data_IF_324925105588
#
_entry.id   IF_324925105588
#
_cell.length_a   1.000
_cell.length_b   1.000
_cell.length_c   1.000
_cell.angle_alpha   90.00
_cell.angle_beta   90.00
_cell.angle_gamma   90.00
#
_symmetry.space_group_name_H-M   'P 1'
#
loop_
_entity.id
_entity.type
_entity.pdbx_description
1 polymer ?
#
# COMPACT_ATOMS: atom_id res chain seq x y z
N UNK A 1 -3.23 24.77 -12.31
CA UNK A 1 -4.13 23.85 -12.07
C UNK A 1 -3.22 22.55 -11.55
N UNK A 2 -3.44 22.41 -10.07
CA UNK A 2 -2.29 21.52 -9.20
C UNK A 2 -3.02 19.67 -9.80
N UNK A 3 -2.00 19.23 -10.57
CA UNK A 3 -1.87 18.18 -11.15
C UNK A 3 -1.84 17.15 -9.57
N UNK A 4 -3.13 16.08 -9.59
CA UNK A 4 -2.67 15.02 -8.32
C UNK A 4 -1.36 14.37 -8.49
N UNK A 5 -0.61 14.05 -7.06
CA UNK A 5 0.68 13.63 -6.61
C UNK A 5 0.49 12.05 -7.33
N UNK A 6 0.76 11.67 -8.10
CA UNK A 6 1.33 10.63 -8.87
C UNK A 6 1.60 9.29 -7.54
N UNK A 7 0.64 8.60 -7.41
CA UNK A 7 0.43 7.58 -6.76
C UNK A 7 1.43 6.40 -7.08
N UNK A 8 2.35 5.51 -6.79
CA UNK A 8 3.23 4.49 -7.12
C UNK A 8 2.12 3.32 -6.70
N UNK A 9 2.18 2.49 -7.55
CA UNK A 9 1.59 1.18 -7.49
C UNK A 9 2.57 -0.43 -7.18
N UNK A 10 2.34 -0.79 -6.26
CA UNK A 10 2.75 -2.03 -5.88
C UNK A 10 2.11 -3.36 -5.70
N UNK A 11 2.73 -3.91 -6.70
CA UNK A 11 2.00 -5.58 -6.35
C UNK A 11 2.45 -6.85 -5.20
N UNK A 12 1.89 -6.75 -4.47
CA UNK A 12 2.08 -7.56 -3.35
C UNK A 12 2.32 -9.40 -4.18
N UNK A 13 3.53 -9.82 -3.00
CA UNK A 13 4.86 -11.18 -3.89
C UNK A 13 4.02 -11.59 -2.18
N UNK A 14 4.09 -13.36 -2.68
CA UNK A 14 4.13 -14.14 -1.86
C UNK A 14 4.93 -13.93 -0.58
N UNK A 15 4.40 -13.95 0.68
CA UNK A 15 5.28 -13.52 1.52
C UNK A 15 5.48 -12.34 1.80
N UNK A 16 4.90 -11.48 1.62
CA UNK A 16 4.99 -10.10 1.89
C UNK A 16 3.84 -9.38 2.84
N UNK A 17 4.14 -8.85 4.14
CA UNK A 17 3.06 -8.52 4.98
C UNK A 17 2.72 -6.76 4.77
N UNK A 18 1.47 -6.18 5.07
CA UNK A 18 0.88 -4.89 4.82
C UNK A 18 2.26 -4.29 5.55
N UNK A 19 2.84 -4.54 6.80
CA UNK A 19 3.56 -4.03 7.51
C UNK A 19 4.94 -3.53 6.75
N UNK A 20 5.78 -4.61 6.04
CA UNK A 20 7.07 -4.49 5.39
C UNK A 20 6.52 -3.49 3.91
N UNK A 21 5.87 -3.59 3.41
CA UNK A 21 5.29 -2.93 2.07
C UNK A 21 5.45 -1.39 2.88
N UNK A 22 4.30 -1.17 4.27
CA UNK A 22 4.25 0.47 4.64
C UNK A 22 5.78 0.83 5.00
N UNK A 23 6.26 0.04 5.66
CA UNK A 23 8.25 0.44 5.89
C UNK A 23 9.01 0.76 4.59
N UNK A 24 8.85 -0.12 3.85
CA UNK A 24 9.81 -0.47 2.41
C UNK A 24 9.32 1.11 1.65
N UNK A 25 8.17 1.64 1.68
CA UNK A 25 7.85 3.42 1.22
C UNK A 25 7.37 3.85 1.89
N UNK A 26 7.96 4.14 3.09
CA UNK A 26 7.84 5.00 4.65
C UNK A 26 6.53 5.10 5.18
N UNK A 27 5.84 4.81 4.93
CA UNK A 27 4.36 4.64 5.23
C UNK A 27 4.14 4.31 6.50
N UNK A 28 2.97 4.68 7.58
CA UNK A 28 2.27 3.58 8.46
C UNK A 28 1.31 2.89 7.76
N UNK A 29 1.18 1.65 8.41
CA UNK A 29 0.18 0.61 8.53
C UNK A 29 -0.70 1.32 8.54
N UNK A 30 -1.86 2.22 8.97
CA UNK A 30 -2.77 2.97 8.76
C UNK A 30 -2.91 3.74 7.77
N UNK A 31 -2.09 4.43 7.36
CA UNK A 31 -1.89 5.43 6.07
C UNK A 31 -2.09 4.19 4.94
N UNK A 32 -1.35 3.58 4.75
CA UNK A 32 -1.53 2.63 3.88
C UNK A 32 -2.44 1.54 3.09
N UNK A 33 -3.37 1.41 4.77
CA UNK A 33 -4.34 0.81 4.92
C UNK A 33 -5.76 1.85 4.05
N UNK A 34 -5.43 3.21 4.84
CA UNK A 34 -6.65 4.14 4.60
C UNK A 34 -6.33 4.35 2.90
N UNK A 35 -5.24 4.57 2.69
CA UNK A 35 -4.91 4.25 0.79
C UNK A 35 -5.63 3.86 0.15
N UNK A 36 -6.21 2.50 0.29
CA UNK A 36 -6.21 1.15 0.12
C UNK A 36 -7.52 0.96 0.41
N UNK A 37 -8.50 1.73 1.17
CA UNK A 37 -9.55 1.85 1.29
C UNK A 37 -9.60 -0.15 2.11
N UNK A 38 -8.51 -0.56 2.83
CA UNK A 38 -8.10 -1.96 3.29
C UNK A 38 -9.22 -1.34 5.04
N UNK A 39 -10.21 -2.70 5.35
CA UNK A 39 -10.51 -2.78 6.29
C UNK A 39 -9.39 -3.40 7.86
N UNK A 40 -8.70 -4.01 6.94
CA UNK A 40 -7.56 -4.78 8.09
C UNK A 40 -6.20 -5.20 6.93
N UNK A 41 -5.73 -5.59 7.88
CA UNK A 41 -4.31 -5.83 7.15
C UNK A 41 -3.82 -6.95 6.49
N UNK A 42 -5.11 -7.99 6.15
CA UNK A 42 -5.26 -8.83 5.10
C UNK A 42 -4.93 -8.73 3.68
N UNK A 43 -3.25 -8.67 3.18
CA UNK A 43 -3.59 -8.64 1.83
C UNK A 43 -2.99 -10.09 1.12
N UNK A 44 -3.02 -10.41 -0.19
CA UNK A 44 -3.64 -11.60 -0.70
C UNK A 44 -2.08 -11.36 -1.69
N UNK A 45 -1.30 -11.90 -2.26
CA UNK A 45 -0.14 -11.98 -3.30
C UNK A 45 -1.12 -11.86 -4.38
N UNK A 46 -0.65 -10.78 -5.26
CA UNK A 46 -0.64 -10.53 -6.73
C UNK A 46 -1.68 -9.27 -6.54
N UNK A 47 -2.46 -8.74 -5.40
CA UNK A 47 -2.99 -7.54 -5.18
C UNK A 47 -2.71 -5.92 -5.26
N UNK A 48 -2.99 -5.44 -6.21
CA UNK A 48 -2.46 -4.00 -6.35
C UNK A 48 -2.47 -2.69 -4.97
N UNK A 49 -1.61 -2.52 -4.29
CA UNK A 49 -2.18 -1.53 -3.65
C UNK A 49 -1.21 -0.19 -3.71
N UNK A 50 -2.10 0.57 -3.65
CA UNK A 50 -1.45 2.03 -4.29
C UNK A 50 -0.54 2.40 -3.08
N UNK A 51 0.54 3.18 -3.04
CA UNK A 51 1.32 3.79 -2.22
C UNK A 51 2.22 4.59 -2.41
N UNK A 52 3.36 5.54 -1.95
CA UNK A 52 3.81 6.64 -1.93
C UNK A 52 5.14 6.82 -2.62
#
# INVERSE_FOLDING_TARGET
TPTPPASDKYRVRKGDTLNEIAQKFGMSLTELMHLNNLRNSVIHAGQILVVK
#
